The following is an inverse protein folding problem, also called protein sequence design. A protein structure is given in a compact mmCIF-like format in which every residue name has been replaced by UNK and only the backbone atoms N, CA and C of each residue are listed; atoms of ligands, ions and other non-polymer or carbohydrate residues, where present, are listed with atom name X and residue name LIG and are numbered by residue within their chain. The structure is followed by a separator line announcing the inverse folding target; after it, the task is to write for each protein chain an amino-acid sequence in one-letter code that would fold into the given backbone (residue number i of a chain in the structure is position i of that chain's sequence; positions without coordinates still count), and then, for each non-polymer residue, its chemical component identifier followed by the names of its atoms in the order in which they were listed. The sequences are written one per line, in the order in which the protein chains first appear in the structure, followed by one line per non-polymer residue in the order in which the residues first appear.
data_IF_450984754446
#
_entry.id   IF_450984754446
#
_cell.length_a   1.000
_cell.length_b   1.000
_cell.length_c   1.000
_cell.angle_alpha   90.00
_cell.angle_beta   90.00
_cell.angle_gamma   90.00
#
_symmetry.space_group_name_H-M   'P 1'
#
loop_
_entity.id
_entity.type
_entity.pdbx_description
1 polymer ?
#
# COMPACT_ATOMS: atom_id res chain seq x y z
N UNK A 1 16.84 13.86 17.16
CA UNK A 1 17.34 12.89 15.74
C UNK A 1 16.11 12.97 14.74
N UNK A 2 15.85 13.22 13.53
CA UNK A 2 14.98 13.98 12.61
C UNK A 2 14.96 11.89 12.68
N UNK A 3 13.39 12.03 12.37
CA UNK A 3 12.82 10.99 11.94
C UNK A 3 12.91 10.42 10.06
N UNK A 4 12.88 9.17 9.88
CA UNK A 4 13.25 8.40 8.63
C UNK A 4 12.27 8.42 7.66
N UNK A 5 11.64 8.51 6.81
CA UNK A 5 10.47 7.60 6.05
C UNK A 5 11.15 7.09 5.09
N UNK A 6 10.91 5.93 4.07
CA UNK A 6 11.18 5.78 2.97
C UNK A 6 9.58 5.70 2.25
N UNK A 7 9.76 6.04 1.31
CA UNK A 7 8.40 5.96 0.20
C UNK A 7 8.83 5.48 -1.09
N UNK A 8 8.40 4.09 -1.28
CA UNK A 8 7.86 4.01 -2.61
C UNK A 8 7.10 4.38 -3.15
N UNK A 9 7.62 4.61 -5.15
CA UNK A 9 6.46 5.57 -5.57
C UNK A 9 6.10 6.72 -5.61
N UNK A 10 7.28 7.56 -5.03
CA UNK A 10 7.63 9.29 -4.46
C UNK A 10 7.44 10.12 -5.68
N UNK A 11 7.59 9.51 -6.74
CA UNK A 11 7.55 10.24 -8.13
C UNK A 11 6.23 11.41 -8.66
N UNK A 12 4.97 10.40 -8.28
CA UNK A 12 3.26 11.25 -8.79
C UNK A 12 2.74 10.79 -7.40
N UNK A 13 1.17 11.46 -7.76
CA UNK A 13 0.08 10.76 -6.87
C UNK A 13 0.23 10.67 -5.29
N UNK A 14 -0.44 9.59 -4.69
CA UNK A 14 -0.17 9.29 -3.10
C UNK A 14 1.34 9.45 -3.11
N UNK A 15 2.09 8.92 -2.90
CA UNK A 15 3.58 8.75 -2.84
C UNK A 15 3.87 10.05 -2.80
N UNK A 16 4.08 10.83 -4.40
CA UNK A 16 4.54 12.15 -3.88
C UNK A 16 3.78 12.87 -2.85
N UNK A 17 2.61 13.21 -2.50
CA UNK A 17 2.00 14.11 -1.59
C UNK A 17 2.23 13.55 -0.42
N UNK A 18 2.47 12.45 0.23
CA UNK A 18 3.32 11.35 1.42
C UNK A 18 4.83 12.35 1.49
N UNK A 19 5.62 12.07 0.47
CA UNK A 19 6.89 12.83 0.73
C UNK A 19 6.83 14.33 0.85
N UNK A 20 6.04 14.97 0.54
CA UNK A 20 5.49 16.23 0.42
C UNK A 20 5.16 16.62 2.57
N UNK A 21 4.35 15.79 2.29
CA UNK A 21 3.54 16.06 3.76
C UNK A 21 4.80 15.69 4.82
N UNK A 22 5.27 14.28 4.48
CA UNK A 22 6.16 14.17 5.55
C UNK A 22 7.59 15.06 5.30
N UNK A 23 8.27 15.59 4.71
CA UNK A 23 9.07 16.50 4.04
C UNK A 23 8.75 18.15 4.88
N UNK A 24 7.34 18.24 4.88
CA UNK A 24 6.74 19.41 6.00
C UNK A 24 6.72 19.32 7.39
N UNK A 25 6.43 17.96 7.71
CA UNK A 25 6.47 17.16 9.03
C UNK A 25 8.04 17.21 9.38
N UNK A 26 8.91 17.30 8.77
CA UNK A 26 10.50 17.66 9.25
C UNK A 26 10.91 16.20 9.45
N UNK A 27 10.38 15.20 8.78
CA UNK A 27 11.38 14.11 8.13
C UNK A 27 12.57 13.75 7.09
N UNK A 28 13.61 13.78 7.46
CA UNK A 28 14.29 12.90 6.57
C UNK A 28 13.56 11.90 5.51
N UNK A 29 14.33 11.79 4.39
CA UNK A 29 13.09 10.73 3.04
C UNK A 29 14.43 9.23 2.10
N UNK A 30 13.60 8.98 2.17
CA UNK A 30 14.75 7.88 1.33
C UNK A 30 13.13 7.85 0.44
N UNK A 31 13.38 8.33 -1.00
CA UNK A 31 12.59 8.30 -2.44
C UNK A 31 12.67 7.56 -2.99
N UNK A 32 11.95 6.58 -3.95
CA UNK A 32 12.38 5.51 -4.05
C UNK A 32 11.27 5.07 -6.04
N UNK A 33 11.70 5.36 -7.03
CA UNK A 33 10.98 5.68 -7.89
C UNK A 33 11.93 5.59 -9.85
N UNK A 34 11.30 4.89 -10.51
CA UNK A 34 11.99 4.60 -11.61
C UNK A 34 11.82 6.05 -12.09
N UNK A 35 11.81 6.82 -12.19
CA UNK A 35 11.84 8.46 -12.85
C UNK A 35 12.70 9.40 -12.04
N UNK A 36 14.08 9.27 -12.38
CA UNK A 36 15.45 10.15 -11.51
C UNK A 36 15.03 11.41 -11.50
N UNK A 37 14.61 12.16 -13.08
CA UNK A 37 14.20 13.59 -12.93
C UNK A 37 13.26 14.26 -11.91
N UNK A 38 12.09 13.45 -12.15
CA UNK A 38 11.39 13.52 -10.66
C UNK A 38 11.17 13.49 -9.35
N UNK A 39 12.60 12.32 -9.07
CA UNK A 39 12.98 12.29 -7.86
C UNK A 39 13.88 13.86 -7.65
N UNK A 40 14.83 13.62 -8.27
CA UNK A 40 15.97 14.90 -8.70
C UNK A 40 15.14 16.70 -8.54
N UNK A 41 13.95 16.53 -9.00
CA UNK A 41 12.79 17.75 -9.17
C UNK A 41 12.54 17.81 -7.08
N UNK A 42 11.92 17.10 -7.12
CA UNK A 42 11.38 16.93 -5.47
C UNK A 42 12.45 17.34 -4.71
N UNK A 43 13.89 17.09 -4.53
CA UNK A 43 14.97 17.10 -3.35
C UNK A 43 15.17 18.40 -4.01
N UNK A 44 15.29 19.01 -5.01
CA UNK A 44 15.58 20.67 -5.35
C UNK A 44 14.19 21.73 -5.37
N UNK A 45 13.25 21.11 -4.80
CA UNK A 45 11.88 21.86 -4.16
C UNK A 45 12.07 22.03 -2.82
N UNK A 46 12.69 20.97 -1.87
CA UNK A 46 12.80 20.83 -0.58
C UNK A 46 14.43 21.23 0.10
N UNK A 47 14.86 21.56 -0.20
CA UNK A 47 16.38 22.29 0.13
C UNK A 47 16.66 21.74 1.25
N UNK A 48 15.96 21.89 2.36
CA UNK A 48 15.63 21.95 4.07
C UNK A 48 15.63 20.61 4.71
N UNK A 49 15.28 19.53 3.56
CA UNK A 49 15.20 17.93 3.64
C UNK A 49 16.00 17.47 3.40
N UNK A 50 16.80 16.38 4.27
CA UNK A 50 17.46 15.40 3.60
C UNK A 50 16.80 14.21 2.65
N UNK A 51 17.47 14.16 0.99
CA UNK A 51 16.41 13.46 0.30
C UNK A 51 17.75 12.32 0.29
N UNK A 52 17.37 10.98 0.26
CA UNK A 52 17.93 10.32 -0.53
C UNK A 52 17.67 9.69 -1.54
N UNK A 53 17.75 10.02 -2.83
CA UNK A 53 16.60 9.20 -3.60
C UNK A 53 17.58 7.87 -4.18
N UNK A 54 16.63 6.65 -4.73
CA UNK A 54 16.90 5.48 -5.11
C UNK A 54 16.35 5.29 -6.05
N UNK A 55 16.72 4.98 -7.50
CA UNK A 55 16.18 4.44 -8.76
C UNK A 55 15.97 3.11 -8.78
N UNK A 56 14.87 2.44 -8.53
CA UNK A 56 14.39 0.71 -8.68
C UNK A 56 13.49 0.72 -9.40
N UNK A 57 13.26 -0.34 -10.17
CA UNK A 57 12.24 -1.05 -10.35
C UNK A 57 11.47 -1.97 -9.73
N UNK A 58 10.48 -2.03 -8.91
CA UNK A 58 9.96 -2.70 -7.90
C UNK A 58 9.18 -3.84 -8.57
N UNK A 59 8.92 -4.03 -9.77
CA UNK A 59 8.23 -5.12 -10.88
C UNK A 59 9.81 -6.15 -11.04
N UNK A 60 10.87 -6.02 -10.56
CA UNK A 60 12.07 -6.93 -11.13
C UNK A 60 12.50 -7.32 -9.12
N UNK A 61 12.95 -8.50 -9.23
CA UNK A 61 13.70 -9.17 -8.16
C UNK A 61 14.73 -8.10 -7.24
N UNK A 62 15.63 -7.82 -7.90
CA UNK A 62 16.57 -7.06 -8.23
C UNK A 62 16.29 -5.52 -7.37
N UNK A 63 15.66 -5.09 -8.24
CA UNK A 63 14.89 -3.55 -7.54
C UNK A 63 14.08 -3.55 -6.25
N UNK A 64 13.54 -4.94 -5.81
CA UNK A 64 12.70 -5.44 -4.91
C UNK A 64 13.72 -5.86 -3.55
N UNK A 65 14.98 -6.56 -4.33
CA UNK A 65 15.82 -6.88 -3.14
C UNK A 65 16.74 -5.83 -2.74
N UNK A 66 16.77 -4.97 -3.77
CA UNK A 66 17.80 -3.03 -3.51
C UNK A 66 16.87 -2.28 -2.32
N UNK A 67 15.93 -2.44 -2.73
CA UNK A 67 14.73 -1.30 -1.41
C UNK A 67 15.08 -2.60 -0.20
N UNK A 68 14.37 -3.73 0.04
CA UNK A 68 14.69 -4.36 1.30
C UNK A 68 15.87 -4.61 1.84
N UNK A 69 16.92 -4.25 1.11
CA UNK A 69 18.19 -4.01 1.99
C UNK A 69 18.92 -2.75 2.19
N UNK A 70 18.06 -2.00 1.87
CA UNK A 70 18.03 -0.31 2.24
C UNK A 70 17.24 -0.17 3.54
N UNK A 71 15.85 -0.61 3.18
CA UNK A 71 15.39 -0.68 4.66
C UNK A 71 15.56 -1.76 5.72
N UNK A 72 16.22 -2.56 5.76
CA UNK A 72 16.84 -3.08 6.52
C UNK A 72 17.96 -2.81 7.07
N UNK A 73 18.75 -1.84 6.58
CA UNK A 73 19.95 -1.27 7.50
C UNK A 73 19.61 0.09 7.52
N UNK A 74 18.89 0.84 7.43
CA UNK A 74 18.23 2.04 8.21
C UNK A 74 16.88 1.81 9.37
N UNK A 75 17.49 3.31 10.05
CA UNK A 75 16.45 3.30 11.18
C UNK A 75 15.13 3.62 10.85
N UNK A 76 14.36 3.43 10.34
CA UNK A 76 13.28 3.79 9.40
C UNK A 76 12.41 3.88 10.58
N UNK A 77 11.59 5.08 10.54
CA UNK A 77 10.41 5.66 11.63
C UNK A 77 8.99 5.13 10.65
N UNK A 78 9.09 5.17 9.21
CA UNK A 78 8.22 4.79 8.69
C UNK A 78 8.66 4.16 7.29
N UNK A 79 8.02 3.52 6.74
CA UNK A 79 7.73 2.36 5.33
C UNK A 79 6.52 2.75 5.20
N UNK A 80 6.67 3.51 3.60
CA UNK A 80 5.45 3.60 2.93
C UNK A 80 5.44 2.71 1.25
N UNK A 81 5.22 1.50 1.44
CA UNK A 81 4.61 0.93 0.54
C UNK A 81 3.47 1.35 -0.41
N UNK A 82 3.91 2.17 -0.95
CA UNK A 82 3.38 2.92 -2.30
C UNK A 82 2.84 2.71 -3.93
N UNK A 83 4.11 2.44 -4.66
CA UNK A 83 4.32 1.39 -5.71
C UNK A 83 3.25 1.08 -6.04
N UNK A 84 3.18 1.23 -7.03
CA UNK A 84 1.58 0.44 -7.73
C UNK A 84 1.43 1.13 -9.55
N UNK A 85 0.54 -0.26 -9.74
CA UNK A 85 0.63 -0.49 -11.04
C UNK A 85 -0.57 -1.57 -11.30
N UNK A 86 -1.65 -1.05 -12.77
CA UNK A 86 -3.05 -1.21 -12.65
C UNK A 86 -3.22 -2.00 -13.91
N UNK A 87 -3.81 -2.97 -14.08
CA UNK A 87 -3.92 -3.62 -15.53
C UNK A 87 -5.56 -4.18 -15.76
N UNK A 88 -6.01 -3.07 -15.71
CA UNK A 88 -7.88 -3.26 -16.34
C UNK A 88 -8.43 -3.80 -17.49
N UNK A 89 -8.31 -5.32 -17.23
CA UNK A 89 -8.42 -6.39 -18.43
C UNK A 89 -8.99 -7.78 -17.92
N UNK A 90 -9.76 -7.94 -18.68
CA UNK A 90 -10.14 -9.76 -18.59
C UNK A 90 -8.95 -10.62 -18.19
N UNK A 91 -9.15 -11.69 -17.58
CA UNK A 91 -7.58 -12.49 -16.89
C UNK A 91 -7.37 -13.30 -18.88
N UNK A 92 -8.30 -13.43 -19.28
CA UNK A 92 -7.96 -13.86 -20.49
C UNK A 92 -7.17 -12.87 -21.60
N UNK A 93 -7.36 -11.58 -21.64
CA UNK A 93 -6.42 -11.25 -22.18
C UNK A 93 -5.13 -10.21 -21.61
N UNK A 94 -5.14 -11.12 -20.37
CA UNK A 94 -3.89 -9.86 -19.99
C UNK A 94 -2.55 -10.91 -20.16
N UNK A 95 -1.62 -10.09 -20.52
CA UNK A 95 -0.26 -10.74 -21.15
C UNK A 95 0.26 -11.37 -19.88
N UNK A 96 0.77 -12.06 -19.95
CA UNK A 96 1.71 -12.59 -18.67
C UNK A 96 2.65 -11.77 -18.55
N UNK A 97 3.67 -11.31 -19.03
CA UNK A 97 4.78 -9.66 -18.31
C UNK A 97 3.63 -9.09 -17.51
N UNK A 98 2.65 -8.31 -18.35
CA UNK A 98 1.68 -7.19 -17.61
C UNK A 98 1.36 -8.22 -15.92
N UNK A 99 0.98 -9.04 -15.76
CA UNK A 99 0.88 -9.78 -14.74
C UNK A 99 1.80 -10.21 -13.57
N UNK A 100 3.05 -10.22 -14.41
CA UNK A 100 3.91 -10.41 -13.55
C UNK A 100 4.35 -9.00 -13.02
N UNK A 101 4.39 -7.64 -13.56
CA UNK A 101 4.99 -6.56 -13.40
C UNK A 101 3.71 -6.28 -12.71
N UNK A 102 2.50 -5.98 -12.62
CA UNK A 102 1.89 -6.12 -11.19
C UNK A 102 1.77 -6.97 -9.74
N UNK A 103 2.39 -8.32 -10.16
CA UNK A 103 2.69 -9.24 -8.68
C UNK A 103 4.04 -8.25 -8.23
N UNK A 104 4.25 -8.46 -9.23
CA UNK A 104 5.78 -7.63 -8.77
C UNK A 104 5.43 -6.79 -7.59
N UNK A 105 5.07 -5.75 -8.51
CA UNK A 105 4.94 -4.44 -7.63
C UNK A 105 3.89 -4.03 -6.21
N UNK A 106 3.01 -4.98 -6.60
CA UNK A 106 1.58 -5.16 -5.84
C UNK A 106 1.56 -6.13 -4.27
N UNK A 107 2.17 -7.18 -4.74
CA UNK A 107 2.80 -8.55 -3.88
C UNK A 107 4.03 -8.57 -3.45
N UNK A 108 5.06 -8.93 -4.68
CA UNK A 108 6.64 -9.36 -4.07
C UNK A 108 7.44 -7.86 -3.46
N UNK A 109 7.31 -6.95 -3.89
CA UNK A 109 7.88 -6.16 -3.59
C UNK A 109 7.82 -5.67 -2.03
N UNK A 110 6.35 -5.23 -2.09
CA UNK A 110 6.04 -4.48 -0.52
C UNK A 110 6.01 -5.77 0.78
N UNK A 111 6.19 -6.81 0.08
CA UNK A 111 6.19 -8.14 0.86
C UNK A 111 7.53 -8.02 1.51
N UNK A 112 8.68 -8.61 0.67
CA UNK A 112 9.92 -8.32 0.47
C UNK A 112 10.38 -7.11 2.23
N UNK A 113 10.00 -5.84 1.15
CA UNK A 113 10.43 -4.59 1.96
C UNK A 113 9.94 -4.66 3.30
N UNK A 114 8.35 -5.01 3.44
CA UNK A 114 8.27 -4.99 4.99
C UNK A 114 8.47 -5.77 5.50
N UNK A 115 9.02 -6.81 5.48
CA UNK A 115 9.81 -8.45 5.83
C UNK A 115 11.06 -7.75 6.43
N UNK A 116 11.93 -6.89 5.37
CA UNK A 116 12.81 -6.64 5.98
C UNK A 116 13.29 -5.36 6.70
N UNK A 117 11.98 -4.64 6.66
CA UNK A 117 11.73 -3.25 7.73
C UNK A 117 11.16 -3.61 9.23
N UNK A 118 10.51 -4.61 9.29
CA UNK A 118 9.51 -5.06 10.29
C UNK A 118 10.57 -5.31 11.83
N UNK A 119 11.47 -6.23 11.03
CA UNK A 119 12.62 -6.68 12.47
C UNK A 119 13.65 -5.62 13.24
N UNK A 120 14.12 -4.45 12.29
CA UNK A 120 15.30 -3.60 12.92
C UNK A 120 13.36 -2.71 13.83
N UNK A 121 12.78 -2.66 13.37
CA UNK A 121 11.44 -1.93 13.91
C UNK A 121 11.40 -2.39 15.57
N UNK A 122 10.44 -3.73 15.56
CA UNK A 122 10.36 -4.25 16.48
C UNK A 122 12.24 -4.54 17.09
N UNK A 123 12.94 -4.43 17.27
CA UNK A 123 14.53 -4.51 17.71
C UNK A 123 14.43 -3.10 18.47
N UNK A 124 13.51 -2.20 17.88
CA UNK A 124 13.82 -0.80 18.29
C UNK A 124 12.77 -0.40 19.20
N UNK A 125 11.58 -1.06 19.07
CA UNK A 125 10.36 -1.03 19.86
C UNK A 125 9.37 0.32 19.07
N UNK A 126 9.38 0.42 17.79
CA UNK A 126 9.18 1.55 17.72
C UNK A 126 9.33 1.60 15.53
N UNK A 127 7.82 2.18 15.02
CA UNK A 127 8.21 2.21 13.29
C UNK A 127 6.69 1.84 13.38
N UNK A 128 6.36 2.53 11.73
CA UNK A 128 5.46 2.18 11.13
C UNK A 128 5.14 1.90 9.84
N UNK A 129 4.38 0.96 9.27
CA UNK A 129 4.35 0.26 8.15
C UNK A 129 3.03 0.44 7.31
N UNK A 130 3.05 1.17 6.22
CA UNK A 130 1.84 1.56 5.40
C UNK A 130 1.93 1.22 4.11
N UNK A 131 0.91 -0.07 3.99
CA UNK A 131 1.16 -0.63 2.71
C UNK A 131 -0.31 -0.02 2.15
N UNK A 132 0.04 0.30 1.16
CA UNK A 132 -0.95 1.29 -0.42
C UNK A 132 -1.83 0.42 -1.03
N UNK A 133 -3.45 -0.62 -0.32
CA UNK A 133 -3.80 -1.25 -1.24
C UNK A 133 -5.09 -0.37 -2.19
N UNK A 134 -6.25 -0.56 -1.64
CA UNK A 134 -7.42 0.18 -2.30
C UNK A 134 -8.75 -0.25 -1.91
N UNK A 135 -9.98 0.30 -2.55
CA UNK A 135 -11.27 -0.29 -2.09
C UNK A 135 -11.42 -1.58 -2.74
N UNK A 136 -11.16 -1.36 -4.05
CA UNK A 136 -10.89 -2.95 -4.86
C UNK A 136 -10.60 -4.40 -4.35
N UNK A 137 -9.58 -4.07 -3.09
CA UNK A 137 -9.29 -5.12 -2.24
C UNK A 137 -10.63 -5.94 -1.42
N UNK A 138 -11.71 -5.18 -1.55
CA UNK A 138 -12.78 -5.52 -0.84
C UNK A 138 -13.73 -6.02 -1.69
N UNK A 139 -13.24 -6.13 -3.51
CA UNK A 139 -14.56 -5.95 -4.45
C UNK A 139 -14.84 -7.64 -4.62
N UNK A 140 -13.87 -8.83 -4.33
CA UNK A 140 -14.39 -10.03 -4.64
C UNK A 140 -15.55 -10.73 -4.73
N UNK A 141 -16.79 -10.20 -3.55
CA UNK A 141 -18.15 -10.79 -3.69
C UNK A 141 -18.56 -9.90 -5.08
N UNK A 142 -18.38 -8.49 -5.39
CA UNK A 142 -19.14 -7.53 -6.75
C UNK A 142 -19.75 -8.09 -7.53
N UNK A 143 -20.53 -8.00 -8.03
CA UNK A 143 -20.91 -8.73 -9.42
C UNK A 143 -20.40 -8.71 -10.45
N UNK A 144 -20.68 -9.37 -11.50
CA UNK A 144 -19.38 -8.73 -12.81
C UNK A 144 -20.20 -7.93 -13.68
N UNK A 145 -21.36 -7.36 -13.61
CA UNK A 145 -21.49 -5.72 -13.74
C UNK A 145 -20.55 -4.89 -13.54
N UNK A 146 -19.81 -4.97 -12.61
CA UNK A 146 -18.48 -3.87 -12.12
C UNK A 146 -17.39 -3.97 -12.72
N UNK A 147 -17.37 -3.09 -13.41
CA UNK A 147 -15.84 -3.18 -14.32
C UNK A 147 -15.50 -1.57 -14.19
N UNK A 148 -13.97 -1.79 -14.98
CA UNK A 148 -13.35 -2.65 -15.64
C UNK A 148 -13.26 -4.31 -15.09
N UNK A 149 -12.73 -5.23 -15.92
CA UNK A 149 -12.27 -6.30 -15.28
C UNK A 149 -10.63 -5.91 -14.26
N UNK A 150 -10.59 -6.50 -13.46
CA UNK A 150 -9.20 -6.54 -12.42
C UNK A 150 -9.17 -7.83 -11.86
N UNK A 151 -9.45 -8.87 -11.86
CA UNK A 151 -9.33 -10.07 -10.97
C UNK A 151 -7.79 -10.34 -10.41
N UNK A 152 -6.62 -9.80 -11.41
CA UNK A 152 -5.31 -9.96 -11.06
C UNK A 152 -4.74 -8.56 -9.55
N UNK A 153 -5.17 -7.43 -10.01
CA UNK A 153 -5.02 -6.39 -9.38
C UNK A 153 -6.26 -6.36 -8.50
N UNK A 154 -6.93 -6.79 -8.38
CA UNK A 154 -8.00 -7.17 -7.09
C UNK A 154 -7.33 -8.56 -5.94
N UNK A 155 -7.46 -9.33 -7.09
CA UNK A 155 -6.55 -10.07 -6.07
C UNK A 155 -4.96 -9.49 -5.35
N UNK A 156 -4.00 -8.65 -6.07
CA UNK A 156 -3.09 -8.30 -5.62
C UNK A 156 -2.93 -7.54 -3.92
N UNK A 157 -4.78 -6.20 -4.56
CA UNK A 157 -4.69 -5.48 -3.39
C UNK A 157 -5.94 -6.53 -2.18
N UNK A 158 -6.07 -7.07 -2.50
CA UNK A 158 -6.33 -8.15 -1.21
C UNK A 158 -5.34 -9.19 -0.58
N UNK A 159 -4.62 -9.40 -0.98
CA UNK A 159 -3.78 -9.81 -0.39
C UNK A 159 -2.97 -8.72 0.36
N UNK A 160 -2.79 -7.74 -0.19
CA UNK A 160 -2.06 -6.61 1.20
C UNK A 160 -3.22 -6.19 1.92
N UNK A 161 -4.32 -6.36 1.94
CA UNK A 161 -5.14 -6.55 2.84
C UNK A 161 -5.20 -6.92 4.14
N UNK A 162 -5.32 -8.74 3.79
CA UNK A 162 -4.82 -9.75 4.84
C UNK A 162 -3.35 -9.45 5.09
N UNK A 163 -2.47 -9.45 4.51
CA UNK A 163 -0.86 -8.92 4.53
C UNK A 163 -0.99 -8.58 5.72
N UNK A 164 -0.98 -7.38 5.61
CA UNK A 164 -1.36 -6.13 6.51
C UNK A 164 -1.83 -6.37 7.93
N UNK A 165 -3.24 -7.44 7.58
CA UNK A 165 -3.73 -7.59 8.98
C UNK A 165 -2.83 -8.64 10.02
N UNK A 166 -2.67 -9.68 9.33
CA UNK A 166 -1.80 -10.15 9.91
C UNK A 166 -0.41 -10.13 10.25
N UNK A 167 0.13 -9.00 9.83
CA UNK A 167 1.37 -8.44 9.87
C UNK A 167 1.20 -7.27 11.50
N UNK A 168 -0.20 -7.23 11.39
CA UNK A 168 -0.63 -6.06 12.48
C UNK A 168 -0.65 -7.35 13.32
N UNK A 169 -1.08 -8.58 13.68
CA UNK A 169 -1.55 -9.41 15.21
C UNK A 169 0.45 -9.93 15.15
N UNK A 170 1.11 -10.37 14.52
CA UNK A 170 2.19 -11.00 14.29
C UNK A 170 3.02 -9.86 15.24
N UNK A 171 3.50 -8.07 14.86
CA UNK A 171 3.60 -7.36 15.62
C UNK A 171 3.17 -6.64 17.10
N UNK A 172 1.91 -7.26 17.36
CA UNK A 172 1.22 -6.60 18.81
C UNK A 172 2.17 -6.56 19.70
N UNK A 173 2.26 -5.67 20.77
CA UNK A 173 2.31 -5.13 22.10
C UNK A 173 4.34 -4.79 21.63
N UNK A 174 4.68 -4.83 20.02
CA UNK A 174 6.13 -4.26 20.06
C UNK A 174 6.48 -2.67 20.07
N UNK A 175 5.57 -1.87 19.83
CA UNK A 175 5.89 -0.68 19.49
C UNK A 175 5.72 -0.38 18.19
N UNK A 176 5.46 -0.94 17.05
CA UNK A 176 5.80 -1.04 15.91
C UNK A 176 3.97 -1.17 15.51
N UNK A 177 3.46 0.07 14.50
CA UNK A 177 2.46 -0.19 13.67
C UNK A 177 2.20 -0.33 12.21
N UNK A 178 1.18 -0.78 11.84
CA UNK A 178 1.09 -1.87 10.41
C UNK A 178 -0.51 -0.99 10.03
N UNK A 179 -0.38 -0.39 8.96
CA UNK A 179 -1.56 0.01 8.09
C UNK A 179 -1.64 -0.80 6.80
N UNK A 180 -3.05 -0.85 6.59
CA UNK A 180 -3.61 -0.59 5.19
C UNK A 180 -4.24 0.08 5.23
N UNK A 181 -3.73 1.08 3.81
CA UNK A 181 -4.75 2.34 3.18
C UNK A 181 -5.15 2.17 2.07
N UNK A 182 -6.37 1.92 2.05
CA UNK A 182 -7.67 1.28 1.03
C UNK A 182 -8.69 2.50 0.69
N UNK A 183 -7.89 3.55 -0.53
CA UNK A 183 -8.59 4.66 -0.80
C UNK A 183 -8.98 3.86 -1.96
N UNK A 184 -10.74 4.66 -1.94
CA UNK A 184 -11.44 4.69 -3.45
C UNK A 184 -10.73 5.39 -4.46
N UNK A 185 -11.28 6.32 -5.71
CA UNK A 185 -11.01 6.51 -6.85
C UNK A 185 -9.73 7.90 -6.80
N UNK A 186 -8.87 8.32 -6.29
CA UNK A 186 -7.98 9.26 -6.04
C UNK A 186 -7.62 10.01 -7.56
N UNK A 187 -7.46 11.79 -7.41
CA UNK A 187 -7.57 12.41 -8.07
C UNK A 187 -5.99 12.83 -8.74
N UNK A 188 -5.26 11.67 -9.13
CA UNK A 188 -3.42 11.41 -9.42
C UNK A 188 -3.78 11.04 -11.13
N UNK A 189 -2.39 10.85 -11.24
CA UNK A 189 -2.07 10.22 -12.93
C UNK A 189 -2.08 8.96 -13.07
N UNK A 190 -2.85 8.35 -11.64
CA UNK A 190 -2.56 6.85 -11.98
C UNK A 190 -3.23 6.14 -12.78
N UNK A 191 -4.56 6.59 -12.73
CA UNK A 191 -5.89 5.78 -14.08
C UNK A 191 -5.36 6.60 -15.16
N UNK A 192 -4.98 7.90 -15.64
CA UNK A 192 -4.70 8.63 -17.08
C UNK A 192 -3.67 7.61 -17.53
N UNK A 193 -2.63 7.00 -17.02
CA UNK A 193 -1.49 6.10 -17.23
C UNK A 193 -1.96 4.57 -17.57
N UNK A 194 -3.15 4.45 -17.01
CA UNK A 194 -3.56 3.21 -17.82
C UNK A 194 -4.67 3.40 -18.62
N UNK A 195 -4.59 4.86 -19.20
CA UNK A 195 -5.72 4.49 -20.30
C UNK A 195 -7.25 4.72 -19.69
N UNK A 196 -7.52 5.26 -18.51
CA UNK A 196 -8.61 5.41 -18.38
C UNK A 196 -9.15 6.88 -17.50
N UNK A 197 -9.96 7.43 -18.26
CA UNK A 197 -10.22 8.78 -18.43
C UNK A 197 -11.69 8.77 -16.97
N UNK A 198 -11.18 9.21 -15.42
CA UNK A 198 -11.81 9.54 -14.34
C UNK A 198 -12.57 11.07 -14.10
N UNK A 199 -12.16 11.66 -14.82
CA UNK A 199 -12.72 13.40 -15.08
C UNK A 199 -13.86 13.66 -14.76
N UNK A 200 -14.84 12.90 -14.70
CA UNK A 200 -16.71 12.46 -14.58
C UNK A 200 -16.41 11.86 -13.49
N UNK A 201 -15.70 10.86 -12.35
CA UNK A 201 -15.77 10.46 -11.62
C UNK A 201 -15.35 11.47 -10.11
N UNK A 202 -16.20 11.41 -9.06
CA UNK A 202 -15.85 12.04 -8.23
C UNK A 202 -14.66 11.31 -7.00
N UNK A 203 -13.98 12.07 -6.94
CA UNK A 203 -12.33 11.93 -6.09
C UNK A 203 -11.84 12.38 -5.18
N UNK A 204 -11.22 11.39 -4.36
CA UNK A 204 -10.87 12.24 -3.34
C UNK A 204 -9.56 13.21 -3.54
N UNK A 205 -8.56 13.71 -3.21
CA UNK A 205 -7.07 14.45 -3.36
C UNK A 205 -6.55 13.36 -2.93
N UNK A 206 -4.72 13.85 -3.64
CA UNK A 206 -4.08 12.77 -2.74
C UNK A 206 -3.84 13.15 -1.31
N UNK A 207 -4.02 14.39 -0.93
CA UNK A 207 -3.55 15.00 0.48
C UNK A 207 -4.66 14.68 1.53
N UNK A 208 -5.86 14.73 0.97
CA UNK A 208 -6.88 14.19 2.02
C UNK A 208 -6.27 12.63 2.34
N UNK A 209 -5.86 11.73 0.99
CA UNK A 209 -5.83 10.75 1.79
C UNK A 209 -4.67 10.59 2.68
N UNK A 210 -3.71 11.28 2.40
CA UNK A 210 -2.55 11.46 3.11
C UNK A 210 -2.79 11.66 4.47
N UNK A 211 -3.91 12.83 4.65
CA UNK A 211 -3.95 13.03 6.01
C UNK A 211 -5.13 11.70 6.87
N UNK A 212 -5.87 11.36 6.03
CA UNK A 212 -6.67 10.29 6.45
C UNK A 212 -5.92 8.96 7.12
N UNK A 213 -4.64 9.08 6.07
CA UNK A 213 -3.63 7.73 6.92
C UNK A 213 -3.00 8.14 7.62
N UNK A 214 -1.97 9.29 8.05
CA UNK A 214 -1.49 9.75 9.11
C UNK A 214 -2.39 9.66 10.26
N UNK A 215 -3.55 10.00 10.39
CA UNK A 215 -4.75 10.28 11.02
C UNK A 215 -4.69 8.78 11.63
N UNK A 216 -5.09 7.78 10.96
CA UNK A 216 -5.64 6.56 11.16
C UNK A 216 -4.55 5.46 11.64
N UNK A 217 -3.15 6.00 11.01
CA UNK A 217 -2.03 5.66 12.38
C UNK A 217 -2.31 6.08 13.52
N UNK A 218 -2.43 7.67 14.15
CA UNK A 218 -2.37 7.78 15.13
C UNK A 218 -3.81 7.29 16.15
N UNK A 219 -5.22 6.87 15.38
CA UNK A 219 -5.94 6.50 15.66
C UNK A 219 -5.56 4.42 16.25
N UNK A 220 -4.69 4.37 15.44
CA UNK A 220 -4.06 2.67 15.95
C UNK A 220 -5.09 1.94 14.63
N UNK A 221 -5.53 1.95 13.51
CA UNK A 221 -6.16 1.57 12.80
C UNK A 221 -5.12 0.61 11.78
N UNK A 222 -5.86 -0.66 11.89
CA UNK A 222 -5.30 -1.22 10.74
C UNK A 222 -5.77 -1.01 9.35
N UNK A 223 -6.70 -1.12 8.99
CA UNK A 223 -7.37 -1.14 7.87
C UNK A 223 -8.05 0.63 7.74
N UNK A 224 -7.43 1.44 7.03
CA UNK A 224 -7.35 2.62 7.16
C UNK A 224 -8.64 3.07 5.57
N UNK A 225 -9.31 3.34 5.32
CA UNK A 225 -10.37 3.34 4.26
C UNK A 225 -11.20 4.80 4.19
N UNK A 226 -10.02 5.84 3.35
CA UNK A 226 -10.51 7.27 3.65
C UNK A 226 -12.12 7.83 2.97
N UNK A 227 -12.87 6.99 2.32
CA UNK A 227 -13.97 6.96 1.81
C UNK A 227 -14.96 6.15 2.57
N UNK A 228 -15.12 5.72 3.69
CA UNK A 228 -16.14 4.88 4.10
C UNK A 228 -16.38 5.63 5.35
N UNK A 229 -17.17 6.08 5.25
CA UNK A 229 -18.18 6.78 7.08
C UNK A 229 -18.54 6.64 7.58
N UNK A 230 -18.93 5.22 7.15
CA UNK A 230 -19.51 4.32 8.40
C UNK A 230 -18.47 3.02 8.79
N UNK A 231 -17.46 3.15 9.89
CA UNK A 231 -16.89 2.10 10.31
C UNK A 231 -16.91 0.89 11.00
N UNK A 232 -18.47 0.66 10.76
CA UNK A 232 -19.10 -0.54 11.58
C UNK A 232 -19.05 -1.44 9.79
N UNK A 233 -19.28 -1.11 8.60
CA UNK A 233 -19.11 -1.45 7.40
C UNK A 233 -17.77 -2.60 7.35
N UNK A 234 -16.26 -1.61 7.95
CA UNK A 234 -15.23 -2.24 7.99
C UNK A 234 -15.46 -3.65 9.20
N UNK A 235 -15.78 -3.22 9.86
CA UNK A 235 -15.54 -3.59 11.45
C UNK A 235 -16.52 -5.28 11.02
N UNK A 236 -17.70 -5.29 10.15
CA UNK A 236 -18.47 -6.25 9.51
C UNK A 236 -17.86 -7.48 8.54
N UNK A 237 -17.00 -6.67 7.69
CA UNK A 237 -16.36 -7.39 7.07
C UNK A 237 -15.69 -8.54 7.98
N UNK A 238 -14.04 -7.61 8.62
CA UNK A 238 -13.57 -8.74 9.29
C UNK A 238 -14.55 -9.47 10.68
N UNK A 239 -15.56 -9.31 11.02
CA UNK A 239 -16.62 -10.54 12.01
C UNK A 239 -16.77 -11.32 10.86
N UNK A 240 -17.19 -10.81 9.63
CA UNK A 240 -17.73 -12.10 8.74
C UNK A 240 -16.27 -13.29 8.81
N UNK A 241 -15.14 -12.94 8.57
CA UNK A 241 -14.40 -13.61 7.71
C UNK A 241 -13.68 -14.42 9.17
N UNK A 242 -13.83 -13.67 10.41
CA UNK A 242 -13.13 -14.53 11.54
C UNK A 242 -14.50 -15.50 12.19
N UNK A 243 -16.13 -15.14 11.64
CA UNK A 243 -16.83 -16.27 12.27
C UNK A 243 -16.55 -17.29 10.87
N UNK A 244 -16.63 -17.26 10.00
CA UNK A 244 -16.08 -18.32 9.13
C UNK A 244 -15.08 -19.10 9.44
N UNK A 245 -13.87 -18.28 9.39
CA UNK A 245 -12.50 -19.06 10.51
C UNK A 245 -12.96 -19.91 11.33
N UNK A 246 -13.76 -19.12 12.25
CA UNK A 246 -14.41 -20.27 13.42
C UNK A 246 -14.86 -21.20 13.14
N UNK A 247 -16.09 -20.84 12.27
CA UNK A 247 -16.88 -21.96 11.73
C UNK A 247 -16.37 -23.35 10.99
N UNK A 248 -15.64 -23.90 10.75
CA UNK A 248 -14.68 -24.85 10.25
C UNK A 248 -14.66 -26.04 11.08
N UNK A 249 -15.03 -26.83 10.57
CA UNK A 249 -15.54 -28.47 11.86
C UNK A 249 -14.58 -29.31 11.27
N UNK A 250 -13.77 -30.24 11.79
CA UNK A 250 -13.12 -31.08 11.00
C UNK A 250 -14.23 -32.52 10.22
N UNK A 251 -15.44 -32.02 10.44
CA UNK A 251 -16.56 -33.06 10.09
C UNK A 251 -16.74 -32.11 8.52
N UNK A 252 -17.63 -33.03 7.30
CA UNK A 252 -18.23 -32.73 6.16
C UNK A 252 -19.08 -32.03 6.51
N UNK A 253 -19.13 -30.85 6.09
CA UNK A 253 -20.81 -30.26 5.86
C UNK A 253 -21.60 -31.20 5.12
N UNK A 254 -22.90 -31.04 6.43
CA UNK A 254 -24.30 -31.43 5.51
C UNK A 254 -24.55 -30.63 4.09
N UNK A 255 -24.27 -29.94 3.74
CA UNK A 255 -25.00 -29.54 2.01
C UNK A 255 -24.03 -30.28 1.30
N UNK A 256 -22.94 -30.61 1.63
CA UNK A 256 -22.03 -31.74 0.78
C UNK A 256 -22.44 -33.48 0.75
N UNK A 257 -23.39 -33.57 1.73
CA UNK A 257 -23.54 -34.66 1.74
C UNK A 257 -24.41 -35.33 1.16
#
# INVERSE_FOLDING_TARGET
MSTLALVTGATSGIGRAFAERLAADGHDLILVGRNTERLDAFAAQHPDTAVEKVAADLSTDAGATQVAELAASRPLDLLLNNAGVAHYMPLTELPADKARELLGVKVIAPTMISRAAVAPMVARGSGAIVNVAGMIGFSGPAPASVKPPRSVYGGALAHLVAFSQLLATEVEGTGVRVQVLCPGVVATEFHTRQGLDMSVVPRMSAEEVVTAALRGLELGEVVCAPGVEDDDLLAAVSRADLAAFAGQSPELASRYR
#
